data_IF_983966279923
#
_entry.id   IF_983966279923
#
_cell.length_a   1.000
_cell.length_b   1.000
_cell.length_c   1.000
_cell.angle_alpha   90.00
_cell.angle_beta   90.00
_cell.angle_gamma   90.00
#
_symmetry.space_group_name_H-M   'P 1'
#
loop_
_entity.id
_entity.type
_entity.pdbx_description
1 polymer ?
#
# COMPACT_ATOMS: atom_id res chain seq x y z
N UNK A 1 -23.27 -15.00 9.93
CA UNK A 1 -21.81 -15.51 9.34
C UNK A 1 -21.14 -13.64 10.06
N UNK A 2 -19.90 -13.79 10.28
CA UNK A 2 -18.85 -12.87 10.30
C UNK A 2 -18.27 -12.27 9.14
N UNK A 3 -18.57 -10.59 9.05
CA UNK A 3 -18.01 -10.80 7.75
C UNK A 3 -17.03 -10.21 7.80
N UNK A 4 -15.39 -11.35 7.27
CA UNK A 4 -14.23 -11.20 7.62
C UNK A 4 -13.82 -9.68 6.63
N UNK A 5 -14.65 -9.34 5.79
CA UNK A 5 -13.76 -8.73 4.98
C UNK A 5 -14.06 -6.64 5.17
N UNK A 6 -15.24 -6.95 6.20
CA UNK A 6 -15.41 -5.65 7.01
C UNK A 6 -14.11 -4.84 7.62
N UNK A 7 -13.75 -3.70 8.04
CA UNK A 7 -12.72 -3.26 8.54
C UNK A 7 -13.35 -3.00 9.72
N UNK A 8 -14.39 -2.97 10.00
CA UNK A 8 -15.50 -2.83 11.29
C UNK A 8 -15.35 -3.71 11.74
N UNK A 9 -16.26 -4.03 11.29
CA UNK A 9 -16.66 -5.83 11.99
C UNK A 9 -15.70 -7.08 12.16
N UNK A 10 -14.51 -6.57 11.50
CA UNK A 10 -13.52 -8.18 11.70
C UNK A 10 -13.06 -8.47 12.51
N UNK A 11 -13.16 -7.90 13.88
CA UNK A 11 -13.17 -7.95 15.09
C UNK A 11 -14.24 -7.56 15.73
N UNK A 12 -15.52 -7.69 15.57
CA UNK A 12 -16.73 -7.06 16.86
C UNK A 12 -16.68 -7.85 17.97
N UNK A 13 -16.69 -9.25 17.45
CA UNK A 13 -16.80 -10.71 19.08
C UNK A 13 -15.60 -10.05 19.96
N UNK A 14 -14.83 -9.00 19.63
CA UNK A 14 -13.48 -8.94 20.71
C UNK A 14 -13.86 -7.38 21.24
N UNK A 15 -14.45 -6.62 20.15
CA UNK A 15 -14.53 -5.49 20.76
C UNK A 15 -15.74 -5.13 21.62
N UNK A 16 -17.18 -6.09 21.15
CA UNK A 16 -18.21 -6.14 21.93
C UNK A 16 -18.17 -6.66 23.92
N UNK A 17 -16.60 -7.37 23.91
CA UNK A 17 -16.45 -7.98 25.52
C UNK A 17 -15.75 -6.86 25.96
N UNK A 18 -15.31 -5.34 25.64
CA UNK A 18 -14.57 -4.45 26.51
C UNK A 18 -15.05 -3.24 25.78
N UNK A 19 -16.54 -2.81 26.93
CA UNK A 19 -17.03 -1.31 26.31
C UNK A 19 -15.79 -0.23 26.45
N UNK A 20 -14.86 -0.12 26.92
CA UNK A 20 -13.81 1.02 26.51
C UNK A 20 -12.98 0.88 25.87
N UNK A 21 -12.56 -0.25 25.69
CA UNK A 21 -12.06 -0.78 23.87
C UNK A 21 -13.16 -0.20 22.72
N UNK A 22 -13.98 -0.80 22.94
CA UNK A 22 -14.86 -0.42 21.98
C UNK A 22 -15.12 0.94 21.94
N UNK A 23 -15.36 2.08 23.05
CA UNK A 23 -15.83 3.38 22.96
C UNK A 23 -14.03 4.13 22.38
N UNK A 24 -12.96 3.59 22.78
CA UNK A 24 -11.96 4.21 22.26
C UNK A 24 -11.83 3.80 20.70
N UNK A 25 -12.33 2.67 20.28
CA UNK A 25 -12.18 2.20 18.52
C UNK A 25 -13.08 3.50 17.75
N UNK A 26 -14.45 4.12 18.61
CA UNK A 26 -15.61 4.30 17.75
C UNK A 26 -14.90 6.36 17.74
N UNK A 27 -14.48 6.58 18.78
CA UNK A 27 -13.76 7.67 18.93
C UNK A 27 -12.81 7.55 18.52
N UNK A 28 -11.33 6.95 17.76
CA UNK A 28 -10.59 7.09 16.35
C UNK A 28 -11.36 7.62 15.07
N UNK A 29 -12.33 6.49 14.91
CA UNK A 29 -12.82 6.37 13.82
C UNK A 29 -13.69 7.76 13.31
N UNK A 30 -14.68 8.45 14.36
CA UNK A 30 -15.19 9.68 14.67
C UNK A 30 -13.95 10.80 14.36
N UNK A 31 -13.12 11.18 14.80
CA UNK A 31 -12.01 12.19 14.35
C UNK A 31 -11.26 11.83 13.33
N UNK A 32 -11.64 10.79 12.19
CA UNK A 32 -11.20 11.05 11.00
C UNK A 32 -11.73 11.61 10.09
N UNK A 33 -11.12 12.20 8.90
CA UNK A 33 -11.85 12.56 7.65
C UNK A 33 -12.83 11.82 7.14
N UNK A 34 -13.98 12.59 6.51
CA UNK A 34 -15.51 11.57 6.05
C UNK A 34 -14.63 10.48 5.11
N UNK A 35 -14.21 10.62 3.64
CA UNK A 35 -13.37 9.88 3.14
C UNK A 35 -13.05 8.67 3.72
N UNK A 36 -11.83 8.66 4.80
CA UNK A 36 -12.02 7.67 5.52
C UNK A 36 -12.47 6.87 6.14
N UNK A 37 -13.40 7.52 6.72
CA UNK A 37 -14.36 6.84 7.40
C UNK A 37 -15.34 6.37 5.90
N UNK A 38 -15.91 6.28 5.04
CA UNK A 38 -16.46 6.17 3.97
C UNK A 38 -15.84 5.06 3.49
N UNK A 39 -14.11 4.67 3.78
CA UNK A 39 -13.57 3.67 3.11
C UNK A 39 -14.09 2.35 4.60
N UNK A 40 -14.00 3.17 5.76
CA UNK A 40 -14.11 2.13 6.88
C UNK A 40 -15.23 1.26 6.45
N UNK A 41 -16.66 1.83 6.35
CA UNK A 41 -18.14 1.33 6.45
C UNK A 41 -18.41 1.00 4.94
N UNK A 42 -17.86 1.71 3.74
CA UNK A 42 -18.33 0.60 2.27
C UNK A 42 -17.99 -0.27 2.25
N UNK A 43 -19.20 -0.98 1.64
CA UNK A 43 -19.39 -2.46 1.01
C UNK A 43 -18.31 -2.80 -0.40
N UNK A 44 -18.34 -1.23 -0.83
CA UNK A 44 -17.30 -1.78 -1.78
C UNK A 44 -15.63 -1.91 -1.40
N UNK A 45 -15.48 -1.48 -0.05
CA UNK A 45 -14.18 -1.84 0.28
C UNK A 45 -14.02 -3.14 0.65
N UNK A 46 -15.47 -3.80 1.65
CA UNK A 46 -15.17 -5.19 2.02
C UNK A 46 -14.94 -6.06 0.80
N UNK A 47 -15.77 -6.17 -0.76
CA UNK A 47 -15.64 -6.62 -1.70
C UNK A 47 -14.02 -6.29 -2.48
N UNK A 48 -13.82 -5.18 -2.24
CA UNK A 48 -12.19 -4.71 -2.88
C UNK A 48 -11.06 -5.79 -2.16
N UNK A 49 -11.38 -6.04 -0.88
CA UNK A 49 -10.63 -6.84 0.17
C UNK A 49 -10.94 -8.40 -0.17
N UNK A 50 -12.39 -8.55 -0.31
CA UNK A 50 -12.28 -10.14 -0.63
C UNK A 50 -11.60 -10.67 -2.19
N UNK A 51 -12.11 -9.62 -2.93
CA UNK A 51 -11.49 -9.52 -4.48
C UNK A 51 -9.79 -9.50 -4.10
N UNK A 52 -9.21 -8.92 -3.59
CA UNK A 52 -7.52 -9.02 -3.28
C UNK A 52 -7.43 -10.62 -2.24
N UNK A 53 -7.99 -11.01 -1.28
CA UNK A 53 -7.51 -12.22 -1.21
C UNK A 53 -7.81 -13.16 -1.99
N UNK A 54 -8.75 -13.13 -2.63
CA UNK A 54 -9.29 -14.30 -4.06
C UNK A 54 -8.50 -14.42 -4.77
N UNK A 55 -7.42 -12.99 -5.56
CA UNK A 55 -6.58 -13.21 -6.46
C UNK A 55 -5.37 -13.21 -6.09
N UNK A 56 -4.70 -12.95 -4.73
CA UNK A 56 -3.68 -13.34 -3.84
C UNK A 56 -3.69 -14.50 -2.93
N UNK A 57 -5.11 -15.35 -3.05
CA UNK A 57 -4.96 -16.65 -2.96
C UNK A 57 -4.60 -16.68 -1.55
N UNK A 58 -5.18 -15.82 -0.35
CA UNK A 58 -4.57 -15.51 1.08
C UNK A 58 -6.23 -17.14 1.11
N UNK A 59 -5.72 -17.64 2.58
CA UNK A 59 -6.10 -18.28 3.58
C UNK A 59 -7.21 -17.62 4.22
N UNK A 60 -8.14 -17.95 4.49
CA UNK A 60 -8.92 -17.36 5.52
C UNK A 60 -8.55 -16.50 6.95
N UNK A 61 -7.33 -17.28 7.57
CA UNK A 61 -6.71 -16.43 8.37
C UNK A 61 -6.06 -15.01 7.86
N UNK A 62 -5.69 -15.30 6.59
CA UNK A 62 -4.45 -14.12 6.09
C UNK A 62 -5.67 -13.27 5.62
N UNK A 63 -6.58 -13.30 5.43
CA UNK A 63 -7.65 -12.67 4.77
C UNK A 63 -8.58 -11.68 6.24
N UNK A 64 -8.43 -12.47 7.44
CA UNK A 64 -8.80 -11.95 8.20
C UNK A 64 -7.40 -10.60 8.86
N UNK A 65 -6.49 -11.25 8.47
CA UNK A 65 -5.29 -10.04 9.17
C UNK A 65 -4.74 -9.03 8.21
N UNK A 66 -5.68 -9.72 6.70
CA UNK A 66 -5.11 -8.47 5.42
C UNK A 66 -6.63 -7.66 6.23
N UNK A 67 -7.69 -7.54 6.04
CA UNK A 67 -8.76 -6.44 6.78
C UNK A 67 -8.27 -5.81 7.86
N UNK A 68 -7.69 -6.16 8.64
CA UNK A 68 -7.06 -5.91 10.01
C UNK A 68 -5.82 -5.20 9.70
N UNK A 69 -5.17 -5.09 8.73
CA UNK A 69 -3.95 -4.75 8.29
C UNK A 69 -4.59 -3.45 7.50
N UNK A 70 -5.68 -3.52 6.78
CA UNK A 70 -6.38 -2.01 6.27
C UNK A 70 -6.76 -1.38 7.33
N UNK A 71 -7.79 -1.73 7.86
CA UNK A 71 -8.28 -1.19 9.23
C UNK A 71 -7.36 -0.08 10.21
N UNK A 72 -6.37 -0.68 10.68
CA UNK A 72 -4.82 -0.05 11.24
C UNK A 72 -4.66 1.02 10.40
N UNK A 73 -4.18 0.68 8.97
CA UNK A 73 -3.83 1.49 8.30
C UNK A 73 -4.77 2.77 8.41
N UNK A 74 -6.12 2.91 7.93
CA UNK A 74 -7.11 3.51 7.85
C UNK A 74 -7.21 4.63 9.51
N UNK A 75 -7.53 3.55 10.28
CA UNK A 75 -7.35 4.10 11.71
C UNK A 75 -6.25 5.13 12.11
N UNK A 76 -5.42 4.81 11.35
CA UNK A 76 -4.09 5.74 11.92
C UNK A 76 -3.33 4.84 12.82
N UNK A 77 -3.44 3.73 12.83
CA UNK A 77 -2.26 2.83 14.00
C UNK A 77 -0.95 2.11 13.19
N UNK A 78 -1.28 2.39 12.36
CA UNK A 78 0.05 1.40 11.42
C UNK A 78 0.63 3.04 10.47
N UNK A 79 1.24 3.29 10.10
CA UNK A 79 1.62 3.76 9.22
C UNK A 79 1.85 3.26 7.96
N UNK A 80 1.21 4.20 6.81
CA UNK A 80 1.26 3.19 5.46
C UNK A 80 2.70 3.56 4.68
N UNK A 81 3.78 3.89 5.26
CA UNK A 81 5.08 3.46 4.80
C UNK A 81 5.80 2.56 5.31
N UNK A 82 5.14 1.84 6.24
CA UNK A 82 5.51 0.08 7.04
C UNK A 82 4.58 -0.58 6.51
N UNK A 83 3.98 -0.27 5.06
CA UNK A 83 2.36 -0.91 4.71
C UNK A 83 3.07 -3.05 4.32
N UNK A 84 4.28 -2.83 3.30
CA UNK A 84 4.96 -3.71 3.11
C UNK A 84 5.45 -4.43 3.98
N UNK A 85 6.51 -3.79 5.28
CA UNK A 85 6.93 -4.82 6.25
C UNK A 85 5.52 -5.72 7.31
N UNK A 86 4.75 -4.82 7.02
CA UNK A 86 3.55 -5.17 8.08
C UNK A 86 2.70 -6.50 7.22
N UNK A 87 2.21 -6.21 6.17
CA UNK A 87 2.29 -7.40 5.50
C UNK A 87 2.79 -8.25 5.40
N UNK A 88 4.00 -8.46 5.32
CA UNK A 88 4.96 -9.63 5.18
C UNK A 88 5.13 -10.34 6.91
N UNK A 89 5.20 -9.38 7.97
CA UNK A 89 5.04 -10.00 9.27
C UNK A 89 3.70 -10.45 9.28
N UNK A 90 2.54 -9.91 9.21
CA UNK A 90 1.17 -10.56 9.38
C UNK A 90 0.37 -11.37 8.55
N UNK A 91 0.71 -11.61 7.54
CA UNK A 91 0.60 -12.66 6.29
C UNK A 91 1.22 -13.58 6.06
N UNK A 92 2.62 -13.33 7.06
CA UNK A 92 3.75 -14.93 6.96
C UNK A 92 3.63 -14.73 5.49
N UNK A 93 4.11 -14.03 4.52
CA UNK A 93 4.75 -14.24 2.87
C UNK A 93 5.97 -13.57 2.68
N UNK A 94 6.44 -13.90 1.56
CA UNK A 94 7.87 -13.39 1.15
C UNK A 94 7.89 -11.89 0.75
N UNK A 95 8.86 -10.86 1.25
CA UNK A 95 8.97 -9.44 0.31
C UNK A 95 8.26 -9.55 -0.72
N UNK A 96 8.40 -9.94 -1.63
CA UNK A 96 8.20 -9.36 -3.19
C UNK A 96 6.56 -9.76 -2.95
N UNK A 97 5.75 -10.52 -2.28
CA UNK A 97 4.49 -11.16 -1.81
C UNK A 97 3.51 -10.20 -1.57
N UNK A 98 4.76 -9.75 -0.15
CA UNK A 98 3.87 -8.72 0.51
C UNK A 98 3.75 -7.32 -0.42
N UNK A 99 4.92 -7.19 -1.22
CA UNK A 99 4.70 -5.54 -1.55
C UNK A 99 3.61 -5.99 -2.89
N UNK A 100 3.30 -6.85 -3.26
CA UNK A 100 2.16 -6.90 -4.24
C UNK A 100 0.82 -6.86 -3.83
N UNK A 101 0.43 -7.82 -2.57
CA UNK A 101 -0.35 -6.98 -1.66
C UNK A 101 -0.68 -5.65 -1.35
N UNK A 102 0.41 -4.77 -0.71
CA UNK A 102 0.30 -3.70 -0.33
C UNK A 102 0.55 -2.23 -1.49
N UNK A 103 0.62 -3.39 -3.09
CA UNK A 103 0.41 -1.82 -4.11
C UNK A 103 -0.85 -2.44 -4.38
N UNK A 104 -1.51 -3.45 -4.37
CA UNK A 104 -3.01 -4.05 -4.60
C UNK A 104 -3.52 -2.94 -3.53
N UNK A 105 -3.71 -3.12 -2.00
CA UNK A 105 -4.50 -2.06 -1.04
C UNK A 105 -4.37 -0.73 -1.04
N UNK A 106 -3.02 -0.31 -2.13
CA UNK A 106 -3.08 1.11 -2.00
C UNK A 106 -3.92 1.57 -3.27
N UNK A 107 -4.09 1.07 -4.30
CA UNK A 107 -4.39 1.10 -5.77
C UNK A 107 -5.71 1.00 -5.73
N UNK A 108 -6.19 0.02 -5.16
CA UNK A 108 -7.30 -0.22 -4.63
C UNK A 108 -8.41 -0.01 -3.95
N UNK A 109 -8.29 0.12 -2.47
CA UNK A 109 -8.89 0.80 -1.81
C UNK A 109 -8.26 2.27 -0.76
N UNK A 110 -6.82 2.16 -0.95
CA UNK A 110 -6.78 3.66 -0.50
C UNK A 110 -6.88 5.05 -1.18
N UNK A 111 -6.58 4.53 -2.87
CA UNK A 111 -6.71 5.81 -3.53
C UNK A 111 -7.79 6.81 -3.44
N UNK A 112 -8.70 6.69 -3.04
CA UNK A 112 -9.91 7.18 -2.95
C UNK A 112 -9.33 8.50 -1.67
N UNK A 113 -8.82 8.21 -1.04
CA UNK A 113 -8.52 8.79 -0.20
C UNK A 113 -7.00 8.88 0.50
N UNK A 114 -6.30 8.50 -0.44
CA UNK A 114 -4.42 8.22 -0.38
C UNK A 114 -4.05 9.43 0.54
N UNK A 115 -4.66 11.09 0.09
CA UNK A 115 -4.13 11.82 0.54
C UNK A 115 -4.47 12.46 1.46
N UNK A 116 -5.65 12.51 2.44
CA UNK A 116 -5.83 12.52 4.02
C UNK A 116 -5.24 11.38 4.38
N UNK A 117 -5.02 10.32 4.37
CA UNK A 117 -4.68 9.03 5.07
C UNK A 117 -2.69 9.51 5.16
N UNK A 118 -2.51 9.97 3.98
CA UNK A 118 -1.12 10.86 4.08
C UNK A 118 -1.10 11.95 4.81
N UNK A 119 -1.64 12.91 4.85
CA UNK A 119 -1.58 13.90 6.02
C UNK A 119 -2.02 13.95 7.34
N UNK A 120 -3.05 12.57 7.55
CA UNK A 120 -3.32 12.26 8.96
C UNK A 120 -2.47 11.62 9.69
N UNK A 121 -0.84 11.11 8.56
CA UNK A 121 -0.29 9.92 9.05
C UNK A 121 1.04 11.39 9.62
N UNK A 122 1.50 12.16 8.81
CA UNK A 122 2.25 13.03 8.58
C UNK A 122 2.16 13.37 10.11
N UNK A 123 0.70 14.20 10.36
CA UNK A 123 0.63 14.29 11.68
C UNK A 123 0.80 13.73 12.98
N UNK A 124 0.53 11.98 13.13
CA UNK A 124 0.80 10.94 13.79
C UNK A 124 1.95 10.75 14.03
N UNK A 125 2.69 10.57 12.65
CA UNK A 125 4.46 9.56 12.89
C UNK A 125 5.27 10.95 12.82
N UNK A 126 5.37 12.04 12.19
CA UNK A 126 6.42 12.94 11.97
C UNK A 126 7.05 12.81 10.75
N UNK A 127 6.28 12.09 9.65
CA UNK A 127 7.35 11.49 8.15
C UNK A 127 6.33 11.14 7.43
N UNK A 128 6.45 12.26 6.30
CA UNK A 128 6.00 11.24 5.21
C UNK A 128 5.74 10.20 4.62
N UNK A 129 4.90 9.32 4.05
CA UNK A 129 5.11 8.32 3.78
C UNK A 129 5.85 8.12 2.86
N UNK A 130 7.18 7.02 2.72
CA UNK A 130 8.42 7.24 1.82
C UNK A 130 7.55 6.64 0.76
N UNK A 131 7.31 6.67 -0.68
CA UNK A 131 6.35 6.51 -1.81
C UNK A 131 6.46 5.34 -1.72
N UNK A 132 5.50 4.29 -1.20
CA UNK A 132 4.68 3.31 -1.25
C UNK A 132 4.46 3.05 -2.80
N UNK A 133 5.11 2.64 -3.98
CA UNK A 133 5.58 2.79 -4.78
C UNK A 133 3.91 3.05 -5.66
N UNK A 134 3.76 4.17 -6.00
CA UNK A 134 2.67 4.51 -7.14
C UNK A 134 3.51 3.55 -7.96
N UNK A 135 2.34 2.59 -8.66
CA UNK A 135 2.80 1.80 -9.92
C UNK A 135 3.77 2.20 -10.99
N UNK A 136 4.68 2.05 -10.72
CA UNK A 136 5.76 2.72 -11.67
C UNK A 136 5.28 1.80 -12.72
N UNK A 137 5.35 2.69 -14.26
CA UNK A 137 5.19 2.07 -15.14
C UNK A 137 6.70 1.67 -15.24
N UNK A 138 7.09 0.31 -14.95
CA UNK A 138 8.38 -0.43 -15.23
C UNK A 138 8.08 -0.33 -16.91
N UNK A 139 8.26 0.80 -17.38
CA UNK A 139 8.80 0.14 -18.80
C UNK A 139 10.32 -0.18 -17.90
N UNK A 140 10.35 -1.46 -18.37
CA UNK A 140 11.79 -2.11 -18.47
C UNK A 140 12.91 -1.37 -18.82
N UNK A 141 13.72 -0.77 -18.39
CA UNK A 141 15.21 -0.34 -18.41
C UNK A 141 16.00 -1.73 -18.97
N UNK A 142 15.77 -1.54 -19.96
CA UNK A 142 16.42 -2.84 -20.95
C UNK A 142 17.71 -2.13 -20.75
N UNK A 143 18.97 -2.26 -20.35
CA UNK A 143 20.57 -1.76 -20.30
C UNK A 143 21.00 -1.46 -21.81
N UNK A 144 21.03 -0.07 -21.56
CA UNK A 144 20.89 0.50 -22.85
C UNK A 144 22.83 0.35 -23.22
N UNK A 145 23.12 -0.92 -23.69
CA UNK A 145 24.35 -0.78 -24.72
C UNK A 145 23.72 -0.10 -26.05
N UNK A 146 24.49 -0.08 -26.58
CA UNK A 146 24.94 0.79 -28.16
C UNK A 146 23.66 2.12 -27.84
N UNK A 147 24.68 3.25 -27.47
CA UNK A 147 24.96 4.40 -28.17
C UNK A 147 25.91 4.25 -28.89
N UNK A 148 25.68 4.78 -30.33
CA UNK A 148 26.96 5.07 -31.08
C UNK A 148 27.06 5.82 -30.34
N UNK A 149 28.74 5.78 -30.57
CA UNK A 149 29.33 7.64 -30.43
C UNK A 149 29.53 7.81 -31.16
N UNK A 150 28.98 9.66 -30.57
CA UNK A 150 28.67 10.67 -31.50
C UNK A 150 30.47 11.29 -31.96
N UNK A 151 31.21 10.47 -33.14
CA UNK A 151 32.71 11.16 -33.28
C UNK A 151 32.76 12.91 -33.49
N UNK A 152 33.24 13.37 -32.70
CA UNK A 152 33.73 14.65 -32.65
C UNK A 152 34.61 14.84 -33.96
N UNK A 153 33.60 16.11 -35.12
CA UNK A 153 34.20 15.97 -36.68
C UNK A 153 35.63 16.75 -36.43
N UNK A 154 35.92 17.07 -35.19
CA UNK A 154 37.49 18.09 -35.30
C UNK A 154 38.89 17.69 -34.74
N UNK A 155 38.66 16.29 -35.36
CA UNK A 155 40.40 15.80 -34.77
C UNK A 155 40.49 14.70 -36.32
N UNK A 156 40.47 14.93 -37.63
CA UNK A 156 40.83 14.26 -38.73
C UNK A 156 42.41 14.85 -39.17
N UNK A 157 43.32 13.82 -38.79
CA UNK A 157 44.64 13.62 -38.52
C UNK A 157 44.47 12.81 -40.02
N UNK A 158 45.12 13.57 -41.15
CA UNK A 158 45.79 13.32 -42.44
C UNK A 158 46.68 12.68 -42.40
N UNK A 159 47.03 10.92 -42.69
CA UNK A 159 47.82 10.40 -42.62
C UNK A 159 47.86 9.71 -44.34
N UNK A 160 48.02 11.10 -45.00
CA UNK A 160 48.18 10.46 -46.37
C UNK A 160 49.36 11.54 -46.73
N UNK A 161 50.67 11.49 -46.34
CA UNK A 161 51.89 11.97 -47.00
C UNK A 161 52.92 10.85 -46.77
N UNK A 162 52.64 10.19 -47.76
CA UNK A 162 54.43 9.15 -48.24
C UNK A 162 54.56 10.03 -49.27
N UNK A 163 55.67 10.48 -49.16
CA UNK A 163 56.85 10.41 -50.17
C UNK A 163 57.67 11.43 -48.99
#
# INVERSE_FOLDING_TARGET
>A
MRNIYSPIEVDDDSLLLDDEKHELFYSKINALPQNIQDLLFSLDTEDKLKNIAVQTKLNQNQSIELTRLVRDVLINEIYLGDIIKESQKRLVVSEEFAREIANQIVSVILAPALEDIKKIHVEKFGRPAADVATPSNSKSQIPERDKPQIINPGNIVNLRNKN
#
